data_IF_948021676479
#
_entry.id   IF_948021676479
#
_cell.length_a   1.000
_cell.length_b   1.000
_cell.length_c   1.000
_cell.angle_alpha   90.00
_cell.angle_beta   90.00
_cell.angle_gamma   90.00
#
_symmetry.space_group_name_H-M   'P 1'
#
loop_
_entity.id
_entity.type
_entity.pdbx_description
1 polymer ?
#
# COMPACT_ATOMS: atom_id res chain seq x y z
N UNK A 1 1.52 -8.52 37.41
CA UNK A 1 0.50 -6.89 36.46
C UNK A 1 1.06 -5.89 37.22
N UNK A 2 1.69 -5.05 36.66
CA UNK A 2 2.34 -3.69 36.42
C UNK A 2 1.73 -3.00 35.50
N UNK A 3 0.34 -2.65 35.73
CA UNK A 3 -0.33 -1.67 34.98
C UNK A 3 0.45 -0.89 34.38
N UNK A 4 0.57 -0.52 33.32
CA UNK A 4 1.58 0.65 32.56
C UNK A 4 -0.07 1.71 32.91
N UNK A 5 0.82 2.67 33.41
CA UNK A 5 -0.42 3.71 33.34
C UNK A 5 -0.78 4.25 31.85
N UNK A 6 -2.41 4.58 31.54
CA UNK A 6 -2.52 4.82 30.03
C UNK A 6 -1.94 6.15 29.84
N UNK A 7 -1.65 5.91 28.33
CA UNK A 7 -1.18 7.25 27.73
C UNK A 7 -2.02 8.43 27.54
N UNK A 8 -1.52 9.72 28.08
CA UNK A 8 -1.98 10.97 28.40
C UNK A 8 -2.61 11.60 27.18
N UNK A 9 -1.78 11.38 26.24
CA UNK A 9 -1.74 11.96 24.47
C UNK A 9 -1.31 10.91 23.90
N UNK A 10 -1.53 11.43 22.23
CA UNK A 10 -1.61 10.75 21.12
C UNK A 10 -0.16 10.12 20.86
N UNK A 11 1.11 11.59 21.23
CA UNK A 11 2.16 11.66 20.76
C UNK A 11 2.87 10.44 22.29
N UNK A 12 2.25 10.57 23.48
CA UNK A 12 2.61 9.60 24.41
C UNK A 12 2.56 7.98 23.89
N UNK A 13 1.24 7.73 23.64
CA UNK A 13 0.49 6.68 22.84
C UNK A 13 1.67 6.35 22.08
N UNK A 14 1.53 6.85 20.86
CA UNK A 14 2.34 6.62 19.55
C UNK A 14 4.11 6.52 19.83
N UNK A 15 4.57 6.85 21.10
CA UNK A 15 6.42 6.53 21.31
C UNK A 15 6.69 6.06 22.72
N UNK A 16 6.01 5.09 22.91
CA UNK A 16 5.93 3.81 24.08
C UNK A 16 6.97 3.12 23.47
N UNK A 17 7.86 2.28 24.24
CA UNK A 17 8.44 1.27 23.55
C UNK A 17 7.55 -0.02 23.06
N UNK A 18 8.28 -0.23 22.11
CA UNK A 18 8.23 -1.51 20.97
C UNK A 18 8.84 -2.60 21.95
N UNK A 19 7.58 -4.19 21.84
CA UNK A 19 8.21 -5.04 22.69
C UNK A 19 9.55 -5.34 22.49
N UNK A 20 10.26 -5.97 23.22
CA UNK A 20 11.88 -6.73 22.82
C UNK A 20 10.95 -7.85 22.09
N UNK A 21 12.02 -8.01 20.62
CA UNK A 21 12.00 -9.67 20.00
C UNK A 21 12.64 -10.67 20.00
N UNK A 22 12.32 -11.56 20.24
CA UNK A 22 13.71 -12.65 19.95
C UNK A 22 13.42 -13.08 18.58
N UNK A 23 14.64 -12.76 18.13
CA UNK A 23 14.67 -13.43 16.25
C UNK A 23 15.46 -14.95 16.24
N UNK A 24 14.52 -15.35 15.61
CA UNK A 24 15.18 -16.92 15.52
C UNK A 24 15.42 -17.14 13.94
N UNK A 25 16.41 -17.40 13.10
CA UNK A 25 16.72 -17.43 11.96
C UNK A 25 16.08 -18.32 10.91
N UNK A 26 15.41 -17.75 10.14
CA UNK A 26 14.29 -17.90 9.20
C UNK A 26 14.64 -19.24 8.47
N UNK A 27 13.67 -19.86 8.40
CA UNK A 27 14.20 -22.01 7.78
C UNK A 27 14.63 -21.53 6.01
N UNK A 28 13.86 -20.72 5.54
CA UNK A 28 14.41 -20.18 4.56
C UNK A 28 15.53 -19.18 4.36
N UNK A 29 16.44 -18.83 3.82
CA UNK A 29 17.11 -18.00 3.69
C UNK A 29 17.33 -17.06 2.13
N UNK A 30 16.39 -17.01 1.66
CA UNK A 30 15.96 -16.52 0.22
C UNK A 30 14.90 -15.95 -0.02
N UNK A 31 14.79 -14.77 -0.18
CA UNK A 31 13.72 -13.67 -0.87
C UNK A 31 12.65 -14.56 -1.82
N UNK A 32 11.29 -13.85 -1.50
CA UNK A 32 10.65 -14.55 -3.04
C UNK A 32 11.00 -13.90 -4.08
N UNK A 33 11.15 -14.09 -5.43
CA UNK A 33 11.54 -13.99 -6.74
C UNK A 33 10.66 -13.61 -7.43
N UNK A 34 10.29 -12.97 -8.06
CA UNK A 34 9.23 -12.31 -9.25
C UNK A 34 10.00 -11.43 -10.02
N UNK A 35 10.09 -12.10 -11.66
CA UNK A 35 11.18 -11.08 -12.47
C UNK A 35 10.26 -10.07 -13.13
N UNK A 36 8.85 -10.38 -13.11
CA UNK A 36 7.69 -9.55 -12.92
C UNK A 36 7.64 -8.23 -12.36
N UNK A 37 8.54 -8.06 -11.25
CA UNK A 37 8.56 -6.95 -10.16
C UNK A 37 9.72 -5.86 -10.54
N UNK A 38 9.13 -4.77 -10.94
CA UNK A 38 10.32 -3.52 -11.28
C UNK A 38 11.21 -3.03 -10.12
N UNK A 39 12.45 -2.70 -10.88
CA UNK A 39 13.19 -1.60 -9.81
C UNK A 39 13.23 -0.29 -10.30
N UNK A 40 13.39 0.61 -8.80
CA UNK A 40 13.76 1.75 -8.94
C UNK A 40 15.09 1.47 -9.49
N UNK A 41 15.33 2.85 -10.70
CA UNK A 41 16.69 3.63 -11.27
C UNK A 41 17.35 3.69 -10.19
N UNK A 42 17.15 4.71 -8.92
CA UNK A 42 17.54 4.95 -8.09
C UNK A 42 17.14 5.30 -7.08
N UNK A 43 17.75 4.81 -5.65
CA UNK A 43 16.97 4.69 -4.50
C UNK A 43 18.21 5.58 -3.47
N UNK A 44 17.85 6.63 -2.64
CA UNK A 44 18.15 8.03 -1.72
C UNK A 44 17.60 7.96 -0.63
N UNK A 45 18.37 8.17 -0.23
CA UNK A 45 17.78 8.72 1.53
C UNK A 45 16.66 9.98 1.19
N UNK A 46 15.63 9.72 2.20
CA UNK A 46 14.60 10.83 2.07
C UNK A 46 15.36 11.95 3.33
N UNK A 47 15.90 13.06 2.88
CA UNK A 47 16.93 13.56 4.09
C UNK A 47 15.75 14.45 4.86
N UNK A 48 14.30 14.78 4.18
CA UNK A 48 13.67 15.71 4.53
C UNK A 48 12.35 14.71 5.82
N UNK A 49 11.76 13.43 5.36
CA UNK A 49 11.45 12.78 6.52
C UNK A 49 12.48 12.61 7.47
N UNK A 50 13.84 12.46 7.40
CA UNK A 50 14.76 12.15 8.60
C UNK A 50 13.98 13.25 9.64
N UNK A 51 14.24 14.70 9.16
CA UNK A 51 13.96 16.02 9.99
C UNK A 51 12.84 15.77 10.71
N UNK A 52 12.68 15.57 12.06
CA UNK A 52 11.59 15.47 12.77
C UNK A 52 10.93 16.93 13.12
N UNK A 53 11.32 17.87 12.26
CA UNK A 53 10.95 18.95 12.34
C UNK A 53 10.14 19.00 11.40
N UNK A 54 9.97 18.34 10.50
CA UNK A 54 8.45 18.04 9.58
C UNK A 54 7.35 17.99 10.35
N UNK A 55 7.68 17.03 11.29
CA UNK A 55 6.25 16.88 11.89
C UNK A 55 5.88 18.02 12.78
N UNK A 56 6.86 18.62 12.98
CA UNK A 56 6.36 19.89 14.12
C UNK A 56 5.87 21.15 12.73
N UNK A 57 5.85 21.12 11.63
CA UNK A 57 5.81 22.17 10.94
C UNK A 57 4.59 21.71 9.58
N UNK A 58 4.40 20.39 9.61
CA UNK A 58 3.18 19.93 8.98
C UNK A 58 1.96 20.35 9.30
N UNK A 59 0.82 20.75 8.55
CA UNK A 59 -0.20 21.18 8.62
C UNK A 59 0.04 22.10 9.39
N UNK A 60 0.89 23.39 9.73
CA UNK A 60 0.69 24.84 9.94
C UNK A 60 0.79 24.01 11.69
N UNK A 61 1.43 23.15 12.27
CA UNK A 61 2.13 22.59 13.91
C UNK A 61 0.79 21.95 14.11
N UNK A 62 -0.20 21.91 13.67
CA UNK A 62 -2.05 21.77 14.48
C UNK A 62 -1.96 20.30 14.68
N UNK A 63 -0.87 19.65 13.36
CA UNK A 63 -1.10 17.65 14.06
C UNK A 63 0.04 17.96 15.39
N UNK A 64 0.71 18.82 15.69
CA UNK A 64 1.70 17.93 16.75
C UNK A 64 0.78 18.96 18.00
N UNK A 65 0.54 20.19 17.85
CA UNK A 65 -1.20 20.45 19.54
C UNK A 65 -2.14 19.18 19.09
N UNK A 66 -2.17 18.33 18.31
CA UNK A 66 -3.37 17.82 18.57
C UNK A 66 -2.86 16.21 19.27
N UNK A 67 -1.37 15.89 18.74
CA UNK A 67 -1.04 14.75 19.17
C UNK A 67 -0.36 14.68 20.62
N UNK A 68 -0.28 16.25 21.13
CA UNK A 68 0.11 16.74 22.51
C UNK A 68 -1.06 17.10 23.30
N UNK A 69 -2.35 16.85 22.88
CA UNK A 69 -3.45 16.88 23.53
C UNK A 69 -3.80 16.22 24.56
N UNK A 70 -3.62 16.27 26.00
CA UNK A 70 -4.30 15.91 26.95
C UNK A 70 -5.74 15.64 26.90
N UNK A 71 -6.15 14.76 28.02
CA UNK A 71 -7.67 14.04 27.99
C UNK A 71 -8.52 13.69 26.89
N UNK A 72 -7.82 12.45 26.05
CA UNK A 72 -7.75 11.68 25.12
C UNK A 72 -8.42 10.47 26.00
N UNK A 73 -9.41 10.04 25.02
CA UNK A 73 -9.91 8.58 25.71
C UNK A 73 -9.48 7.66 24.90
N UNK A 74 -7.79 7.69 24.95
CA UNK A 74 -7.04 6.06 24.12
C UNK A 74 -6.94 4.82 25.20
N UNK A 75 -7.46 3.78 24.64
CA UNK A 75 -7.19 2.39 25.11
C UNK A 75 -5.91 2.22 25.63
N UNK A 76 -6.23 0.99 26.80
CA UNK A 76 -4.63 0.50 27.40
C UNK A 76 -3.71 -0.01 25.70
N UNK A 77 -2.36 -0.25 25.94
CA UNK A 77 -1.53 -1.00 25.18
C UNK A 77 -2.29 -2.33 25.01
N UNK A 78 -2.06 -2.57 23.95
CA UNK A 78 -1.98 -4.43 23.78
C UNK A 78 -1.85 -4.98 24.12
N UNK A 79 -2.34 -6.09 24.82
CA UNK A 79 -1.58 -7.02 26.01
C UNK A 79 -0.55 -8.42 25.05
N UNK A 80 0.86 -8.07 24.92
CA UNK A 80 1.69 -8.81 24.82
C UNK A 80 2.31 -10.06 25.38
N UNK A 81 2.27 -11.37 24.85
CA UNK A 81 2.67 -12.19 25.33
C UNK A 81 4.02 -12.42 24.96
N UNK A 82 4.95 -12.62 25.64
CA UNK A 82 6.51 -12.30 24.82
C UNK A 82 7.04 -13.66 24.56
N UNK A 83 6.26 -14.81 25.52
CA UNK A 83 6.51 -15.78 24.65
C UNK A 83 5.85 -16.82 23.39
N UNK A 84 4.92 -16.35 23.13
CA UNK A 84 4.18 -16.52 21.73
C UNK A 84 4.40 -15.32 20.70
N UNK A 85 3.93 -14.05 21.37
CA UNK A 85 3.93 -12.76 20.13
C UNK A 85 5.03 -12.48 20.23
N UNK A 86 6.20 -12.14 20.46
CA UNK A 86 7.93 -11.68 20.75
C UNK A 86 8.39 -12.80 20.11
N UNK A 87 8.67 -13.84 19.06
CA UNK A 87 8.89 -14.85 18.75
C UNK A 87 9.13 -14.58 17.14
N UNK A 88 9.90 -13.68 16.42
CA UNK A 88 9.92 -14.15 14.98
C UNK A 88 10.50 -15.11 14.46
N UNK A 89 10.22 -16.12 13.58
CA UNK A 89 10.42 -17.24 12.82
C UNK A 89 10.23 -16.95 11.73
N UNK A 90 9.33 -16.54 10.99
CA UNK A 90 9.22 -15.67 9.78
C UNK A 90 8.35 -14.94 9.72
N UNK A 91 7.58 -14.81 8.30
CA UNK A 91 6.69 -13.26 7.66
C UNK A 91 5.48 -13.65 8.46
N UNK A 92 4.85 -14.85 8.82
CA UNK A 92 3.45 -14.71 9.82
C UNK A 92 3.29 -14.50 11.21
N UNK A 93 4.43 -14.03 11.80
CA UNK A 93 5.09 -13.86 13.06
C UNK A 93 5.32 -11.91 13.05
N UNK A 94 6.15 -11.61 12.01
CA UNK A 94 6.28 -10.41 11.81
C UNK A 94 5.29 -10.01 11.69
N UNK A 95 4.43 -10.20 11.14
CA UNK A 95 2.72 -9.96 10.39
C UNK A 95 1.64 -9.77 12.01
N UNK A 96 1.77 -10.92 12.26
CA UNK A 96 0.66 -10.95 13.86
C UNK A 96 1.37 -9.73 14.88
N UNK A 97 2.58 -9.72 14.80
CA UNK A 97 3.07 -9.00 15.90
C UNK A 97 2.91 -7.58 15.56
N UNK A 98 3.07 -7.48 14.22
CA UNK A 98 2.66 -5.89 14.26
C UNK A 98 0.84 -5.26 13.65
N UNK A 99 0.14 -6.76 13.51
CA UNK A 99 -1.26 -6.47 13.70
C UNK A 99 -1.47 -6.07 14.97
N UNK A 100 -0.93 -7.26 15.83
CA UNK A 100 -1.30 -6.86 17.43
C UNK A 100 -1.29 -5.69 17.93
N UNK A 101 -0.01 -5.32 17.93
CA UNK A 101 0.86 -3.99 18.73
C UNK A 101 0.24 -2.44 17.77
N UNK A 102 1.42 -3.05 16.88
CA UNK A 102 1.53 -1.25 15.84
C UNK A 102 0.46 -0.93 15.25
N UNK A 103 -0.60 -1.93 14.32
CA UNK A 103 -1.96 -1.65 13.90
C UNK A 103 -2.85 -1.11 14.69
N UNK A 104 -2.98 -2.41 16.07
CA UNK A 104 -3.78 -1.48 17.31
C UNK A 104 -3.57 0.18 17.63
N UNK A 105 -2.39 0.11 18.40
CA UNK A 105 -1.75 1.54 18.33
C UNK A 105 -2.46 2.69 17.37
N UNK A 106 -1.90 2.26 16.22
CA UNK A 106 -1.87 3.37 15.16
C UNK A 106 -3.23 3.96 14.63
N UNK A 107 -3.87 2.76 14.75
CA UNK A 107 -5.68 3.01 13.99
C UNK A 107 -6.16 3.15 15.83
N UNK A 108 -6.09 3.20 16.61
CA UNK A 108 -6.40 3.72 17.86
C UNK A 108 -6.22 5.15 17.93
N UNK A 109 -4.90 5.62 17.75
CA UNK A 109 -4.16 6.86 17.37
C UNK A 109 -5.30 7.83 16.59
N UNK A 110 -5.10 7.02 15.41
CA UNK A 110 -5.84 7.78 13.99
C UNK A 110 -7.50 8.01 14.63
N UNK A 111 -8.25 7.41 15.01
CA UNK A 111 -9.33 7.24 15.42
C UNK A 111 -9.86 8.25 15.78
N UNK A 112 -9.48 9.39 16.69
CA UNK A 112 -10.22 10.82 17.54
C UNK A 112 -9.58 11.85 15.99
N UNK A 113 -8.67 11.27 15.13
CA UNK A 113 -8.25 12.81 14.54
C UNK A 113 -8.80 12.54 13.19
N UNK A 114 -9.51 11.40 12.36
CA UNK A 114 -9.69 10.81 11.42
C UNK A 114 -10.39 11.78 10.39
N UNK A 115 -11.47 12.55 10.61
CA UNK A 115 -12.38 13.36 9.88
C UNK A 115 -11.10 14.73 10.08
N UNK A 116 -11.34 15.20 10.79
CA UNK A 116 -9.97 16.34 10.77
C UNK A 116 -9.04 16.79 10.10
N UNK A 117 -7.92 14.93 10.23
CA UNK A 117 -6.73 15.72 9.20
C UNK A 117 -7.14 13.93 8.35
N UNK A 118 -8.44 13.99 7.89
CA UNK A 118 -8.82 13.38 6.74
C UNK A 118 -8.10 12.17 6.79
N UNK A 119 -7.42 11.16 7.88
CA UNK A 119 -6.60 10.13 7.82
C UNK A 119 -6.80 8.80 6.93
N UNK A 120 -5.97 7.68 6.22
CA UNK A 120 -6.65 6.96 5.44
C UNK A 120 -6.26 6.02 6.77
N UNK A 121 -7.22 4.95 6.59
CA UNK A 121 -7.70 3.26 7.76
C UNK A 121 -6.26 2.85 7.57
N UNK A 122 -5.66 1.65 8.08
CA UNK A 122 -4.84 1.13 7.53
C UNK A 122 -5.89 -0.93 7.82
N UNK A 123 -6.38 -0.23 6.42
CA UNK A 123 -7.27 -1.68 5.98
C UNK A 123 -6.25 -1.42 4.40
N UNK A 124 -6.30 -2.59 4.25
CA UNK A 124 -6.09 -3.10 2.41
C UNK A 124 -7.06 -2.35 1.64
N UNK A 125 -6.60 -2.09 0.65
CA UNK A 125 -7.33 -1.65 -0.49
C UNK A 125 -7.58 -2.28 -1.46
N UNK A 126 -8.86 -2.50 -2.68
CA UNK A 126 -9.12 -3.11 -3.58
C UNK A 126 -8.16 -2.97 -4.47
N UNK A 127 -7.38 -4.16 -4.87
CA UNK A 127 -6.72 -4.37 -6.26
C UNK A 127 -6.97 -3.13 -7.70
N UNK A 128 -6.07 -2.69 -8.36
CA UNK A 128 -6.35 -2.15 -9.28
C UNK A 128 -7.48 -2.94 -10.88
N UNK A 129 -8.11 -2.18 -11.60
CA UNK A 129 -9.18 -2.66 -12.07
C UNK A 129 -8.27 -3.70 -12.91
N UNK A 130 -9.11 -4.29 -14.06
CA UNK A 130 -8.30 -6.08 -14.81
C UNK A 130 -7.81 -5.37 -16.15
N UNK A 131 -8.45 -4.62 -16.29
CA UNK A 131 -8.61 -4.07 -17.63
C UNK A 131 -6.65 -3.06 -17.83
N UNK A 132 -5.41 -2.76 -17.26
CA UNK A 132 -4.66 -1.86 -16.82
C UNK A 132 -3.60 -2.95 -18.03
N UNK A 133 -3.08 -3.28 -18.75
CA UNK A 133 -1.94 -3.50 -19.41
C UNK A 133 -0.93 -2.92 -18.57
N UNK A 134 -0.07 -4.15 -17.52
CA UNK A 134 1.40 -3.30 -17.72
C UNK A 134 2.55 -4.19 -18.29
N UNK A 135 3.05 -3.01 -18.59
CA UNK A 135 4.48 -3.44 -19.62
C UNK A 135 5.55 -3.94 -18.68
N UNK A 136 6.03 -5.17 -18.85
CA UNK A 136 6.87 -6.16 -18.46
C UNK A 136 7.93 -5.17 -17.98
N UNK A 137 9.03 -5.76 -17.07
CA UNK A 137 9.76 -4.75 -16.32
C UNK A 137 11.34 -5.46 -17.86
N UNK A 138 11.91 -4.16 -18.45
CA UNK A 138 12.89 -4.49 -19.75
C UNK A 138 14.32 -5.20 -19.26
N UNK A 139 14.18 -6.30 -19.43
CA UNK A 139 15.09 -7.26 -19.63
C UNK A 139 16.38 -6.72 -19.56
N UNK A 140 17.19 -6.42 -18.85
CA UNK A 140 18.91 -6.21 -19.94
C UNK A 140 19.59 -7.21 -20.81
N UNK A 141 19.57 -6.37 -21.77
CA UNK A 141 19.87 -7.23 -22.91
C UNK A 141 21.41 -7.92 -22.69
N UNK A 142 21.63 -9.55 -22.62
CA UNK A 142 22.86 -10.01 -22.40
C UNK A 142 23.18 -9.79 -23.84
N UNK A 143 24.32 -9.14 -24.59
CA UNK A 143 25.34 -9.30 -25.56
C UNK A 143 25.54 -11.31 -25.70
N UNK A 144 24.90 -11.92 -25.54
CA UNK A 144 25.61 -13.11 -25.92
C UNK A 144 25.91 -13.18 -27.46
N UNK A 145 27.46 -13.03 -27.89
CA UNK A 145 27.77 -13.33 -29.03
C UNK A 145 27.82 -14.83 -29.25
N UNK A 146 26.72 -15.27 -29.75
CA UNK A 146 26.16 -16.24 -30.58
C UNK A 146 26.60 -16.00 -32.05
N UNK A 147 27.00 -17.14 -32.38
CA UNK A 147 26.90 -17.26 -34.13
C UNK A 147 25.56 -17.00 -34.45
N UNK A 148 24.86 -16.17 -35.75
CA UNK A 148 24.09 -16.06 -36.33
C UNK A 148 23.31 -17.61 -36.48
N UNK A 149 22.50 -18.08 -35.93
CA UNK A 149 21.24 -19.07 -36.29
C UNK A 149 20.46 -18.35 -36.68
N UNK A 150 19.90 -18.96 -38.06
CA UNK A 150 18.99 -18.32 -38.71
C UNK A 150 17.68 -19.18 -37.99
N UNK A 151 17.30 -18.10 -37.04
CA UNK A 151 15.94 -18.26 -36.39
C UNK A 151 14.92 -17.50 -37.14
N UNK A 152 13.50 -18.24 -37.67
CA UNK A 152 11.91 -17.17 -38.32
C UNK A 152 11.69 -16.54 -37.24
N UNK A 153 11.63 -14.95 -37.56
CA UNK A 153 11.53 -14.16 -36.91
C UNK A 153 9.86 -13.72 -37.10
N UNK A 154 9.35 -14.65 -36.25
CA UNK A 154 7.99 -14.64 -35.70
C UNK A 154 8.05 -13.35 -34.73
N UNK A 155 8.40 -12.32 -34.58
CA UNK A 155 7.98 -11.32 -33.83
C UNK A 155 6.79 -11.46 -32.61
N UNK A 156 7.05 -12.40 -31.56
CA UNK A 156 6.08 -12.48 -30.79
C UNK A 156 5.81 -11.61 -30.25
N UNK A 157 4.59 -10.68 -29.94
CA UNK A 157 4.32 -9.88 -29.44
C UNK A 157 4.10 -9.99 -27.81
N UNK A 158 5.05 -8.90 -27.01
CA UNK A 158 5.18 -9.66 -25.86
C UNK A 158 3.99 -9.68 -24.80
N UNK A 159 3.28 -10.89 -24.99
CA UNK A 159 2.13 -11.05 -24.25
C UNK A 159 2.14 -10.44 -22.96
N UNK A 160 0.83 -9.44 -23.11
CA UNK A 160 0.65 -9.06 -21.78
C UNK A 160 0.28 -9.95 -20.59
N UNK A 161 1.01 -9.70 -19.40
CA UNK A 161 0.80 -10.84 -18.49
C UNK A 161 0.24 -10.34 -17.05
N UNK A 162 -1.04 -10.77 -16.96
CA UNK A 162 -1.88 -10.15 -15.37
C UNK A 162 -1.23 -10.16 -14.42
N UNK A 163 -1.16 -9.56 -13.54
CA UNK A 163 -0.39 -8.91 -12.59
C UNK A 163 -1.32 -9.35 -11.26
N UNK A 164 -2.61 -10.16 -11.26
CA UNK A 164 -3.87 -10.41 -10.55
C UNK A 164 -2.90 -10.76 -8.80
N UNK A 165 -1.76 -11.57 -9.13
CA UNK A 165 -1.47 -12.45 -8.15
C UNK A 165 -0.21 -11.35 -7.13
N UNK A 166 -0.02 -10.46 -8.10
CA UNK A 166 0.70 -9.45 -6.58
C UNK A 166 0.02 -8.26 -6.42
N UNK A 167 -0.32 -8.70 -4.76
CA UNK A 167 -0.44 -7.45 -3.58
C UNK A 167 0.08 -7.51 -2.67
N UNK A 168 -0.01 -6.33 -2.07
CA UNK A 168 0.49 -6.25 -0.96
C UNK A 168 0.43 -6.73 0.20
N UNK A 169 0.79 -6.92 1.07
CA UNK A 169 0.67 -8.13 2.50
C UNK A 169 -0.07 -7.01 3.01
N UNK A 170 -0.33 -5.88 3.65
CA UNK A 170 -1.28 -4.79 4.18
C UNK A 170 -1.37 -3.84 3.33
N UNK A 171 -2.11 -2.84 3.81
CA UNK A 171 -2.43 -1.39 3.01
C UNK A 171 -3.20 -0.17 3.57
N UNK A 172 -3.28 0.59 3.07
CA UNK A 172 -4.14 1.29 3.67
C UNK A 172 -5.06 2.31 2.60
N UNK A 173 -6.78 2.69 3.03
CA UNK A 173 -7.48 2.99 2.14
C UNK A 173 -8.40 4.09 2.55
N UNK A 174 -9.24 5.11 2.41
CA UNK A 174 -10.15 5.76 3.12
C UNK A 174 -11.29 4.98 3.70
N UNK A 175 -12.17 5.34 4.40
CA UNK A 175 -13.50 4.79 4.65
C UNK A 175 -14.69 5.25 4.48
N UNK A 176 -15.42 5.09 4.11
CA UNK A 176 -16.78 5.40 3.69
C UNK A 176 -17.35 5.46 5.05
N UNK A 177 -17.65 6.56 5.25
CA UNK A 177 -18.89 7.55 5.84
C UNK A 177 -20.13 7.17 6.14
N UNK A 178 -20.34 6.73 4.86
CA UNK A 178 -22.10 6.76 4.53
C UNK A 178 -22.48 5.71 4.77
N UNK A 179 -23.28 4.84 5.12
CA UNK A 179 -23.89 2.97 4.80
C UNK A 179 -25.29 3.15 3.98
N UNK A 180 -25.25 4.23 3.36
CA UNK A 180 -26.72 4.66 2.54
C UNK A 180 -26.79 5.22 1.65
N UNK A 181 -25.73 6.09 0.55
CA UNK A 181 -25.81 6.08 -0.46
C UNK A 181 -25.11 5.34 -1.98
N UNK A 182 -25.70 5.10 -2.83
CA UNK A 182 -24.86 4.29 -3.90
C UNK A 182 -24.27 5.58 -4.65
N UNK A 183 -23.03 5.99 -3.86
CA UNK A 183 -22.32 7.06 -4.53
C UNK A 183 -21.77 6.57 -5.48
N UNK A 184 -21.71 7.12 -6.97
CA UNK A 184 -20.83 6.36 -8.08
C UNK A 184 -19.48 6.75 -7.77
N UNK A 185 -19.05 7.57 -6.60
CA UNK A 185 -17.56 7.80 -6.46
C UNK A 185 -17.23 6.42 -5.03
N UNK A 186 -18.08 5.40 -4.94
CA UNK A 186 -17.97 4.67 -3.75
C UNK A 186 -16.12 4.06 -3.97
N UNK A 187 -16.03 3.68 -5.51
CA UNK A 187 -14.78 3.45 -5.68
C UNK A 187 -13.22 3.92 -5.21
N UNK A 188 -13.17 5.08 -4.95
CA UNK A 188 -12.53 5.70 -4.82
C UNK A 188 -11.57 5.33 -3.45
N UNK A 189 -12.72 5.55 -2.53
CA UNK A 189 -12.52 4.98 -0.95
C UNK A 189 -11.94 3.48 -0.61
N UNK A 190 -11.98 2.89 -1.58
CA UNK A 190 -11.35 1.46 -1.50
C UNK A 190 -9.92 1.61 -1.88
N UNK A 191 -9.58 2.70 -3.07
CA UNK A 191 -8.00 2.63 -3.55
C UNK A 191 -7.33 2.10 -2.16
N UNK A 192 -6.42 1.24 -2.82
CA UNK A 192 -5.29 1.24 -2.11
C UNK A 192 -4.35 2.46 -1.90
N UNK A 193 -3.63 3.19 -1.24
CA UNK A 193 -3.04 4.19 -0.88
C UNK A 193 -1.62 4.38 -0.11
N UNK A 194 -1.37 3.03 0.32
CA UNK A 194 -0.51 2.97 1.13
C UNK A 194 0.28 1.13 1.41
N UNK A 195 0.63 1.07 0.61
CA UNK A 195 0.88 -0.53 0.61
C UNK A 195 2.08 -1.18 1.64
N UNK A 196 1.99 -1.90 2.12
CA UNK A 196 3.01 -2.66 3.22
C UNK A 196 3.39 -3.65 3.08
N UNK A 197 4.76 -4.15 3.16
CA UNK A 197 5.14 -5.15 2.74
C UNK A 197 5.73 -5.80 4.45
N UNK A 198 5.74 -7.35 4.83
CA UNK A 198 6.18 -8.08 6.09
C UNK A 198 7.32 -8.67 5.52
N UNK A 199 8.66 -8.36 6.48
CA UNK A 199 10.08 -10.01 6.14
C UNK A 199 10.62 -9.62 7.29
N UNK A 200 10.82 -10.92 7.99
CA UNK A 200 11.48 -11.51 9.17
C UNK A 200 12.72 -10.46 9.40
N UNK A 201 13.26 -9.69 10.13
CA UNK A 201 14.17 -8.84 10.38
C UNK A 201 15.42 -9.42 10.15
N UNK A 202 15.44 -10.66 10.39
CA UNK A 202 17.06 -11.13 9.97
C UNK A 202 16.88 -11.85 8.41
N UNK A 203 16.11 -11.56 7.90
CA UNK A 203 16.16 -12.04 5.69
C UNK A 203 16.11 -10.93 4.92
N UNK A 204 16.02 -9.76 5.86
CA UNK A 204 16.15 -8.16 5.15
C UNK A 204 16.31 -6.78 6.41
N UNK A 205 17.49 -6.35 5.97
CA UNK A 205 17.55 -5.33 6.86
C UNK A 205 17.99 -3.78 5.76
N UNK A 206 17.76 -2.62 5.51
CA UNK A 206 18.00 -1.30 5.04
C UNK A 206 19.96 -1.50 4.87
N UNK A 207 19.88 -1.36 5.71
CA UNK A 207 21.81 -1.06 6.18
C UNK A 207 22.66 -2.15 5.21
N UNK A 208 21.89 -3.28 5.09
CA UNK A 208 22.60 -4.41 4.09
C UNK A 208 22.92 -3.43 2.37
N UNK A 209 21.76 -3.02 2.10
CA UNK A 209 22.35 -1.68 1.09
C UNK A 209 23.55 -1.51 0.87
N UNK A 210 24.02 -1.16 1.89
CA UNK A 210 25.32 -0.11 2.27
C UNK A 210 26.00 -0.66 2.52
N UNK A 211 26.13 -2.18 3.21
CA UNK A 211 26.98 -3.25 3.28
C UNK A 211 27.82 -4.21 2.20
N UNK A 212 26.85 -4.28 1.46
CA UNK A 212 27.05 -4.99 0.40
C UNK A 212 27.06 -4.53 -1.46
N UNK A 213 27.67 -3.11 -0.95
CA UNK A 213 27.36 -1.99 -2.03
C UNK A 213 26.44 -2.08 -3.06
N UNK A 214 25.25 -2.87 -2.62
CA UNK A 214 23.94 -3.20 -3.59
C UNK A 214 23.92 -1.77 -4.79
N UNK A 215 23.50 -0.38 -4.30
CA UNK A 215 23.99 0.71 -4.60
C UNK A 215 25.19 1.40 -4.67
N UNK A 216 25.70 2.39 -5.43
CA UNK A 216 26.49 3.18 -5.78
C UNK A 216 26.52 4.51 -5.23
N UNK A 217 27.17 5.20 -4.87
CA UNK A 217 26.99 6.56 -4.23
C UNK A 217 25.50 8.18 -5.30
N UNK A 218 25.56 7.57 -6.12
CA UNK A 218 24.33 8.57 -6.90
C UNK A 218 23.18 7.44 -6.57
N UNK A 219 23.07 6.00 -5.78
CA UNK A 219 21.94 5.72 -5.33
C UNK A 219 21.43 4.85 -6.37
N UNK A 220 22.03 4.86 -7.46
CA UNK A 220 21.95 3.33 -8.62
C UNK A 220 22.50 2.04 -8.64
N UNK A 221 21.57 1.14 -8.83
CA UNK A 221 21.90 -0.15 -8.29
C UNK A 221 23.50 -0.17 -9.31
N UNK A 222 24.38 -1.27 -8.59
CA UNK A 222 25.47 -1.61 -9.35
C UNK A 222 25.42 -2.86 -10.00
N UNK A 223 26.30 -2.79 -11.07
CA UNK A 223 26.16 -3.56 -12.23
C UNK A 223 25.99 -5.25 -11.74
N UNK A 224 24.78 -5.44 -11.64
CA UNK A 224 23.91 -6.96 -12.01
C UNK A 224 23.48 -6.82 -10.18
N UNK A 225 23.75 -5.36 -9.41
CA UNK A 225 23.21 -6.48 -8.18
C UNK A 225 21.58 -5.85 -8.28
N UNK A 226 21.03 -5.49 -8.91
CA UNK A 226 19.04 -5.32 -9.34
C UNK A 226 19.12 -6.99 -9.02
N UNK A 227 19.55 -7.78 -9.50
CA UNK A 227 19.19 -9.41 -9.04
C UNK A 227 19.38 -9.76 -7.88
N UNK A 228 20.18 -9.20 -7.30
CA UNK A 228 21.01 -9.81 -5.87
C UNK A 228 19.46 -9.78 -5.28
N UNK A 229 19.75 -11.09 -4.07
CA UNK A 229 18.53 -11.72 -3.16
C UNK A 229 18.22 -10.47 -1.92
N UNK A 230 18.88 -9.58 -1.61
CA UNK A 230 18.66 -8.77 -0.59
C UNK A 230 17.68 -7.20 -1.66
N UNK A 231 17.66 -7.14 -2.73
CA UNK A 231 16.80 -6.26 -4.23
C UNK A 231 15.55 -6.85 -4.04
N UNK A 232 15.38 -7.89 -3.55
CA UNK A 232 13.28 -8.49 -3.90
C UNK A 232 12.32 -8.17 -3.35
N UNK A 233 12.48 -7.55 -2.11
CA UNK A 233 11.64 -6.74 -1.03
C UNK A 233 11.25 -5.14 -1.71
N UNK A 234 12.69 -4.74 -2.18
CA UNK A 234 12.71 -3.19 -2.47
C UNK A 234 12.07 -3.36 -3.83
N UNK A 235 11.65 -4.00 -4.89
CA UNK A 235 11.72 -4.42 -5.99
C UNK A 235 9.97 -5.06 -5.96
N UNK A 236 9.95 -5.37 -5.21
CA UNK A 236 8.28 -6.16 -3.97
C UNK A 236 7.66 -5.05 -4.42
N UNK A 237 8.29 -4.41 -3.32
CA UNK A 237 7.30 -2.77 -2.47
C UNK A 237 7.16 -1.99 -3.58
N UNK A 238 8.01 -1.53 -4.21
CA UNK A 238 8.07 -0.92 -5.43
C UNK A 238 7.12 -0.75 -6.51
N UNK A 239 7.15 -2.16 -6.74
CA UNK A 239 5.73 -2.72 -7.92
C UNK A 239 4.40 -2.09 -7.15
N UNK A 240 4.32 -2.63 -6.07
CA UNK A 240 3.31 -2.25 -5.51
C UNK A 240 2.73 -0.36 -5.76
N UNK A 241 3.72 0.15 -5.66
CA UNK A 241 3.44 1.41 -5.49
C UNK A 241 3.12 1.95 -7.19
N UNK A 242 3.73 1.40 -8.10
CA UNK A 242 3.24 1.44 -9.50
C UNK A 242 2.15 0.98 -10.02
N UNK A 243 1.67 -0.16 -9.11
CA UNK A 243 0.69 -0.95 -9.38
C UNK A 243 -0.88 -0.32 -9.01
N UNK A 244 -0.83 0.63 -8.02
CA UNK A 244 -1.99 1.07 -7.14
C UNK A 244 -1.68 2.73 -7.65
N UNK A 245 -0.57 3.23 -8.03
CA UNK A 245 -0.49 4.72 -8.62
C UNK A 245 -0.09 5.59 -6.86
N UNK A 246 0.01 4.63 -5.99
CA UNK A 246 0.48 5.29 -4.90
C UNK A 246 1.69 5.83 -4.98
N UNK A 247 1.92 6.93 -3.79
CA UNK A 247 3.44 7.65 -3.54
C UNK A 247 4.50 7.12 -3.04
N UNK A 248 3.54 6.43 -1.90
CA UNK A 248 4.09 6.14 -0.43
C UNK A 248 4.06 4.66 -0.29
N UNK A 249 4.84 3.50 0.15
CA UNK A 249 4.90 2.44 0.72
C UNK A 249 5.65 2.45 1.61
N UNK A 250 5.77 0.97 2.55
CA UNK A 250 6.99 0.38 3.71
C UNK A 250 7.01 -0.76 3.04
N UNK A 251 8.20 -1.18 4.23
CA UNK A 251 8.62 -2.43 4.66
C UNK A 251 9.02 -2.35 5.43
N UNK A 252 8.52 -3.70 6.53
CA UNK A 252 8.02 -3.41 7.76
C UNK A 252 8.94 -4.99 8.32
N UNK A 253 9.62 -4.57 9.22
CA UNK A 253 10.39 -6.07 9.85
C UNK A 253 10.39 -5.78 11.63
N UNK A 254 10.87 -6.73 12.57
CA UNK A 254 11.37 -6.19 13.88
C UNK A 254 12.70 -5.53 14.01
N UNK A 255 13.24 -5.14 12.90
CA UNK A 255 14.19 -4.12 13.24
C UNK A 255 14.03 -2.75 13.22
N UNK A 256 13.20 -2.51 11.90
CA UNK A 256 12.78 -1.38 11.27
C UNK A 256 11.57 -1.04 10.46
N UNK A 257 11.69 -0.19 10.47
CA UNK A 257 10.24 0.46 9.39
C UNK A 257 10.93 1.28 8.16
N UNK A 258 11.13 0.49 7.08
CA UNK A 258 11.90 1.00 5.73
C UNK A 258 10.07 1.56 5.15
N UNK A 259 10.56 3.37 5.20
CA UNK A 259 9.39 3.93 4.60
C UNK A 259 9.93 4.90 3.48
N UNK A 260 9.43 4.41 2.29
CA UNK A 260 9.46 5.32 1.29
C UNK A 260 8.67 5.76 0.54
N UNK A 261 8.88 6.56 -0.34
CA UNK A 261 7.99 7.82 -1.31
C UNK A 261 9.00 7.38 -2.25
N UNK A 262 7.92 7.30 -3.54
CA UNK A 262 8.27 7.20 -4.84
C UNK A 262 8.23 8.09 -5.97
N UNK A 263 9.05 8.65 -7.03
CA UNK A 263 8.73 9.40 -8.19
C UNK A 263 9.06 9.12 -9.39
N UNK A 264 9.23 9.78 -10.55
CA UNK A 264 9.99 9.83 -11.75
C UNK A 264 11.03 10.16 -11.49
N UNK A 265 12.64 10.12 -12.21
CA UNK A 265 13.37 10.89 -12.04
C UNK A 265 13.22 12.04 -13.38
N UNK A 266 12.92 11.81 -13.98
CA UNK A 266 12.28 12.48 -15.48
C UNK A 266 11.57 13.76 -14.79
N UNK A 267 11.69 15.19 -15.69
CA UNK A 267 11.05 16.57 -15.67
C UNK A 267 9.58 16.12 -16.36
N UNK A 268 8.54 17.01 -15.49
CA UNK A 268 7.42 16.38 -16.47
C UNK A 268 7.71 17.24 -17.92
N UNK A 269 7.01 16.50 -18.57
CA UNK A 269 6.51 16.65 -20.21
C UNK A 269 6.15 17.98 -20.36
N UNK A 270 6.65 18.99 -21.38
CA UNK A 270 6.28 19.68 -21.49
C UNK A 270 5.00 20.87 -22.11
N UNK A 271 4.10 19.32 -22.23
CA UNK A 271 2.83 19.10 -22.84
C UNK A 271 1.80 19.16 -21.94
N UNK A 272 2.37 18.93 -20.26
CA UNK A 272 1.43 18.72 -18.92
C UNK A 272 0.43 17.45 -19.38
N UNK A 273 0.87 16.43 -19.84
CA UNK A 273 -0.47 15.55 -20.02
C UNK A 273 -0.46 14.97 -18.75
N UNK A 274 -1.11 15.15 -18.09
CA UNK A 274 -1.45 14.50 -16.70
C UNK A 274 -1.74 12.91 -16.77
N UNK A 275 -1.24 12.31 -18.12
CA UNK A 275 -1.90 10.93 -18.66
C UNK A 275 -1.13 9.99 -17.37
N UNK A 276 -1.82 9.13 -16.50
CA UNK A 276 -1.71 8.36 -15.55
C UNK A 276 -0.54 7.12 -16.40
N UNK A 277 -0.96 6.76 -17.75
CA UNK A 277 -0.03 5.61 -17.99
C UNK A 277 1.28 6.34 -18.75
N UNK A 278 1.60 7.90 -19.11
CA UNK A 278 2.77 8.25 -18.86
C UNK A 278 3.50 8.20 -17.74
N UNK A 279 2.78 8.86 -16.51
CA UNK A 279 3.14 8.62 -15.77
C UNK A 279 4.13 7.41 -14.85
N UNK A 280 3.08 6.39 -14.88
CA UNK A 280 3.44 4.97 -14.91
C UNK A 280 4.64 4.41 -15.30
N UNK A 281 4.69 4.61 -16.61
CA UNK A 281 5.53 4.38 -17.50
C UNK A 281 7.22 4.89 -16.90
N UNK A 282 6.92 6.08 -17.28
CA UNK A 282 8.16 6.92 -16.48
C UNK A 282 8.63 6.31 -15.02
N UNK A 283 7.96 6.03 -14.33
CA UNK A 283 7.93 5.22 -13.50
C UNK A 283 9.08 3.87 -13.32
N UNK A 284 8.12 3.07 -14.03
CA UNK A 284 8.85 1.79 -14.68
C UNK A 284 10.08 1.98 -15.07
N UNK A 285 10.88 2.55 -15.75
CA UNK A 285 11.74 3.38 -16.61
C UNK A 285 13.25 3.80 -15.85
N UNK A 286 12.65 4.99 -15.34
CA UNK A 286 13.24 5.75 -15.06
C UNK A 286 12.87 6.47 -13.00
N UNK A 287 12.23 5.18 -12.36
CA UNK A 287 11.83 5.90 -11.16
C UNK A 287 12.52 6.13 -10.07
N UNK A 288 12.83 6.97 -9.20
CA UNK A 288 13.18 7.01 -7.87
C UNK A 288 12.57 6.79 -7.00
N UNK A 289 13.06 5.74 -5.61
CA UNK A 289 12.55 5.53 -4.63
C UNK A 289 13.46 6.95 -3.28
N UNK A 290 12.86 7.32 -2.41
CA UNK A 290 13.33 8.24 -1.58
C UNK A 290 13.02 7.63 -0.48
N UNK A 291 13.70 6.89 0.72
CA UNK A 291 13.73 6.26 1.99
C UNK A 291 14.17 6.79 3.30
N UNK A 292 13.35 6.57 4.22
CA UNK A 292 13.83 6.94 5.73
C UNK A 292 13.86 5.28 6.54
N UNK A 293 14.68 4.78 7.17
CA UNK A 293 14.69 4.01 8.11
C UNK A 293 14.54 4.22 9.41
N UNK A 294 13.68 3.33 10.42
CA UNK A 294 13.04 4.18 11.65
C UNK A 294 13.58 2.59 12.22
N UNK A 295 14.38 2.59 13.33
CA UNK A 295 14.86 1.66 14.14
C UNK A 295 13.45 1.19 14.89
N UNK A 296 13.08 -0.14 15.30
CA UNK A 296 11.75 -0.36 16.11
C UNK A 296 12.44 0.12 17.42
N UNK A 297 13.76 -0.16 17.78
CA UNK A 297 14.35 -0.12 19.29
C UNK A 297 13.99 1.47 19.89
N UNK A 298 13.38 2.63 18.68
CA UNK A 298 13.16 3.99 19.07
C UNK A 298 12.11 4.05 19.79
N UNK A 299 12.02 4.22 20.84
CA UNK A 299 11.49 5.10 21.87
C UNK A 299 11.24 6.33 22.72
N UNK A 300 10.53 6.99 23.26
CA UNK A 300 10.87 7.76 24.19
C UNK A 300 11.66 7.58 25.03
N UNK A 301 12.54 8.99 25.56
CA UNK A 301 13.61 8.42 26.76
C UNK A 301 13.20 9.71 27.94
N UNK A 302 11.96 9.82 28.23
CA UNK A 302 11.42 11.06 29.32
C UNK A 302 12.15 12.19 29.44
N UNK A 303 12.85 12.52 28.91
CA UNK A 303 12.99 14.17 28.61
C UNK A 303 12.18 14.72 27.85
N UNK A 304 12.17 16.33 28.27
CA UNK A 304 11.47 17.38 27.29
C UNK A 304 11.81 17.40 25.77
N UNK A 305 12.84 17.10 26.05
CA UNK A 305 13.07 16.67 24.10
C UNK A 305 13.22 15.55 23.39
N UNK A 306 13.20 14.33 24.81
CA UNK A 306 12.97 13.10 24.23
C UNK A 306 11.68 12.36 23.25
N UNK A 307 10.70 13.78 22.65
CA UNK A 307 9.90 13.35 22.12
C UNK A 307 10.30 13.94 20.83
N UNK A 308 11.75 13.95 20.08
CA UNK A 308 11.98 14.63 18.72
C UNK A 308 12.52 13.39 17.70
N UNK A 309 11.98 12.25 18.09
CA UNK A 309 12.65 10.84 17.90
C UNK A 309 11.48 10.06 16.98
N UNK A 310 11.89 10.18 15.47
CA UNK A 310 10.92 8.78 14.73
C UNK A 310 10.92 7.43 15.42
N UNK A 311 9.51 7.21 16.02
CA UNK A 311 9.23 5.68 16.29
C UNK A 311 8.90 5.25 15.50
N UNK A 312 8.23 3.98 15.17
CA UNK A 312 7.80 3.11 14.41
C UNK A 312 5.99 3.40 14.11
N UNK A 313 5.60 3.41 15.03
CA UNK A 313 4.15 3.71 15.12
C UNK A 313 3.74 5.53 15.23
N UNK A 314 4.81 6.30 15.71
CA UNK A 314 4.33 7.76 15.51
C UNK A 314 4.66 8.26 13.81
N UNK A 315 5.41 7.40 13.06
CA UNK A 315 5.74 7.64 11.55
C UNK A 315 5.04 6.96 11.44
N UNK A 316 4.52 5.84 10.95
CA UNK A 316 3.43 5.11 10.66
C UNK A 316 2.07 5.81 10.31
N UNK A 317 1.90 6.43 11.96
CA UNK A 317 0.58 7.08 12.52
C UNK A 317 0.52 8.54 10.99
N UNK A 318 1.65 9.49 11.10
CA UNK A 318 1.64 10.57 10.38
C UNK A 318 1.69 9.82 8.73
N UNK A 319 2.40 8.59 8.21
CA UNK A 319 2.16 8.43 7.04
C UNK A 319 0.61 8.31 6.53
N UNK A 320 -0.09 7.56 7.37
CA UNK A 320 -1.47 7.47 7.07
C UNK A 320 -2.50 8.66 7.07
N UNK A 321 -2.02 9.91 7.58
CA UNK A 321 -2.45 11.24 7.66
C UNK A 321 -1.68 11.96 6.33
N UNK A 322 -0.52 11.57 6.18
CA UNK A 322 0.00 12.23 4.44
C UNK A 322 -1.05 11.45 3.42
N UNK A 323 -0.94 10.15 3.56
CA UNK A 323 -1.82 9.20 2.35
C UNK A 323 -3.09 8.99 2.36
N UNK A 324 -3.80 9.84 3.61
CA UNK A 324 -4.89 9.90 3.21
C UNK A 324 -5.40 11.76 2.32
N UNK A 325 -4.89 12.53 2.85
CA UNK A 325 -4.45 13.78 1.95
C UNK A 325 -4.46 13.54 0.45
N UNK A 326 -2.70 12.66 0.61
CA UNK A 326 -2.20 13.10 -1.21
C UNK A 326 -1.61 12.05 -1.32
N UNK A 327 -1.89 10.60 -1.57
CA UNK A 327 -1.34 9.35 -1.75
C UNK A 327 -0.86 9.15 -3.41
N UNK A 328 -1.15 10.16 -4.24
CA UNK A 328 -1.30 9.74 -5.57
C UNK A 328 0.68 10.29 -6.43
N UNK A 329 0.47 9.65 -7.25
CA UNK A 329 1.93 9.72 -7.97
C UNK A 329 2.00 11.09 -8.89
N UNK A 330 3.01 11.94 -8.72
CA UNK A 330 3.09 13.38 -9.20
C UNK A 330 4.16 13.32 -9.68
N UNK A 331 4.40 13.99 -11.07
CA UNK A 331 5.98 14.32 -11.49
C UNK A 331 7.11 15.00 -10.06
N UNK A 332 6.29 15.99 -9.28
CA UNK A 332 7.03 16.55 -8.46
C UNK A 332 6.09 16.89 -7.22
N UNK A 333 6.96 16.96 -5.93
CA UNK A 333 5.91 16.83 -4.54
C UNK A 333 6.37 18.05 -4.04
N UNK A 334 5.47 18.90 -3.34
CA UNK A 334 6.02 19.87 -2.32
C UNK A 334 6.85 19.20 -1.34
N UNK A 335 6.95 20.11 -0.59
CA UNK A 335 8.11 19.84 0.61
C UNK A 335 6.67 19.25 2.01
N UNK A 336 7.33 18.02 2.46
CA UNK A 336 6.09 17.44 3.89
C UNK A 336 5.61 18.85 4.76
N UNK A 337 6.20 19.56 4.90
CA UNK A 337 5.61 20.64 5.45
C UNK A 337 4.60 21.61 5.00
N UNK A 338 4.98 21.31 4.12
CA UNK A 338 3.81 22.32 3.18
C UNK A 338 2.30 21.63 2.53
N UNK A 339 2.55 19.95 2.87
CA UNK A 339 1.58 19.57 2.46
C UNK A 339 -0.14 20.30 3.30
N UNK A 340 -1.19 19.96 2.47
CA UNK A 340 -2.28 20.47 2.90
C UNK A 340 -3.18 19.75 2.84
N UNK A 341 -4.36 19.95 3.96
CA UNK A 341 -5.99 18.81 3.75
C UNK A 341 -5.88 18.90 1.98
N UNK A 342 -6.73 17.49 2.17
CA UNK A 342 -7.36 17.63 0.68
C UNK A 342 -8.76 18.51 1.01
N UNK A 343 -8.85 19.38 0.25
CA UNK A 343 -9.97 20.03 0.37
C UNK A 343 -11.26 18.90 0.25
N UNK A 344 -11.95 19.16 1.31
CA UNK A 344 -13.10 18.16 1.16
C UNK A 344 -13.99 18.52 -0.20
N UNK A 345 -13.79 17.71 -0.98
CA UNK A 345 -13.97 17.62 -2.26
C UNK A 345 -15.77 17.88 -1.73
N UNK A 346 -16.48 19.10 -1.35
CA UNK A 346 -17.76 19.55 -1.26
C UNK A 346 -18.21 18.72 -3.18
N UNK A 347 -19.24 18.26 -2.50
CA UNK A 347 -20.04 18.32 -3.86
C UNK A 347 -19.97 19.52 -4.70
N UNK A 348 -19.91 20.03 -6.22
CA UNK A 348 -19.85 21.42 -6.59
C UNK A 348 -21.18 20.97 -7.01
N UNK A 349 -22.08 21.64 -5.92
CA UNK A 349 -23.40 22.08 -6.43
C UNK A 349 -23.32 22.74 -8.16
N UNK A 350 -23.13 21.83 -9.36
CA UNK A 350 -23.36 22.86 -10.26
C UNK A 350 -24.57 23.85 -10.23
N UNK A 351 -24.00 25.10 -10.70
CA UNK A 351 -25.35 25.84 -10.46
C UNK A 351 -26.15 25.54 -11.40
N UNK A 352 -27.26 25.00 -11.12
CA UNK A 352 -28.96 25.26 -12.20
C UNK A 352 -28.73 26.06 -12.47
N UNK A 353 -28.53 26.89 -13.84
CA UNK A 353 -28.88 27.81 -14.78
C UNK A 353 -30.28 27.86 -14.07
N UNK A 354 -30.96 28.25 -13.74
CA UNK A 354 -32.51 28.97 -13.99
C UNK A 354 -32.86 29.23 -15.70
N UNK A 355 -33.37 28.61 -16.28
CA UNK A 355 -34.60 29.53 -17.07
C UNK A 355 -34.46 30.98 -17.47
N UNK A 356 -34.07 30.98 -18.36
CA UNK A 356 -34.44 32.20 -19.66
C UNK A 356 -35.48 31.43 -20.37
N UNK A 357 -36.82 31.65 -20.67
CA UNK A 357 -37.76 31.52 -21.24
C UNK A 357 -37.42 32.23 -22.71
N UNK A 358 -37.82 31.59 -23.86
CA UNK A 358 -38.77 32.24 -25.07
C UNK A 358 -38.72 31.12 -26.04
N UNK A 359 -39.65 31.06 -26.45
CA UNK A 359 -40.95 31.22 -27.40
C UNK A 359 -40.16 30.03 -28.59
N UNK A 360 -40.64 29.32 -28.88
CA UNK A 360 -41.89 28.93 -30.19
C UNK A 360 -42.97 28.05 -30.27
N UNK A 361 -44.06 28.40 -30.97
CA UNK A 361 -45.52 27.60 -30.66
C UNK A 361 -45.18 26.15 -32.21
N UNK A 362 -45.49 24.91 -32.08
CA UNK A 362 -46.52 24.60 -33.13
C UNK A 362 -47.00 22.96 -32.87
N UNK A 363 -48.90 22.95 -32.78
CA UNK A 363 -49.59 22.13 -33.15
C UNK A 363 -49.45 20.96 -33.55
N UNK A 364 -50.12 20.15 -32.47
CA UNK A 364 -51.20 19.92 -32.72
C UNK A 364 -51.36 17.74 -32.35
N UNK A 365 -52.84 17.78 -32.18
CA UNK A 365 -53.43 16.28 -32.81
C UNK A 365 -53.84 15.05 -32.10
N UNK A 366 -54.21 15.12 -30.49
CA UNK A 366 -55.89 14.21 -30.56
C UNK A 366 -55.67 13.06 -30.18
N UNK A 367 -56.31 12.05 -29.19
CA UNK A 367 -56.74 11.13 -29.31
C UNK A 367 -56.21 9.96 -28.79
N UNK A 368 -56.17 8.69 -28.27
CA UNK A 368 -57.78 8.48 -27.50
C UNK A 368 -57.43 7.28 -26.86
N UNK A 369 -58.28 6.65 -25.80
CA UNK A 369 -57.90 5.40 -25.23
C UNK A 369 -58.12 4.31 -25.68
N UNK A 370 -57.33 2.65 -25.17
CA UNK A 370 -58.10 1.70 -24.52
C UNK A 370 -57.43 0.56 -24.76
N UNK A 371 -56.92 -0.06 -23.08
CA UNK A 371 -57.57 -0.87 -22.85
C UNK A 371 -56.67 -2.30 -23.74
N UNK A 372 -56.09 -3.26 -23.68
CA UNK A 372 -56.08 -4.72 -22.62
C UNK A 372 -54.73 -5.81 -22.70
N UNK A 373 -55.34 -6.27 -21.41
CA UNK A 373 -54.89 -7.74 -21.11
C UNK A 373 -55.57 -8.80 -21.97
N UNK A 374 -54.86 -9.83 -22.76
CA UNK A 374 -54.27 -10.88 -21.96
C UNK A 374 -53.70 -11.42 -22.81
N UNK A 375 -53.41 -13.03 -22.81
CA UNK A 375 -52.11 -13.52 -23.03
C UNK A 375 -52.12 -14.46 -24.19
N UNK A 376 -50.72 -14.93 -25.11
CA UNK A 376 -50.27 -16.02 -25.74
C UNK A 376 -49.13 -17.22 -25.57
N UNK A 377 -49.26 -17.87 -25.41
CA UNK A 377 -48.22 -19.05 -25.30
C UNK A 377 -47.25 -19.83 -26.25
N UNK A 378 -46.15 -20.29 -26.04
CA UNK A 378 -45.81 -21.14 -26.70
C UNK A 378 -45.15 -21.33 -28.47
N UNK A 379 -44.27 -20.75 -28.76
CA UNK A 379 -43.33 -21.90 -29.60
C UNK A 379 -42.18 -21.73 -30.33
N UNK A 380 -41.54 -22.77 -30.11
CA UNK A 380 -40.07 -22.92 -31.05
C UNK A 380 -38.63 -21.49 -30.86
N UNK A 381 -37.35 -21.58 -30.45
CA UNK A 381 -36.68 -22.43 -31.41
C UNK A 381 -35.62 -22.61 -30.38
N UNK A 382 -34.82 -24.10 -30.34
CA UNK A 382 -33.62 -24.19 -30.00
C UNK A 382 -32.17 -24.09 -30.15
N UNK A 383 -31.09 -24.30 -29.07
CA UNK A 383 -30.57 -24.98 -29.42
C UNK A 383 -30.19 -26.32 -28.71
N UNK A 384 -29.63 -27.74 -29.09
CA UNK A 384 -28.96 -28.77 -28.62
C UNK A 384 -28.01 -28.24 -27.62
N UNK A 385 -28.08 -29.25 -26.56
CA UNK A 385 -27.92 -30.24 -26.40
C UNK A 385 -26.00 -30.33 -26.66
N UNK A 386 -25.22 -30.87 -26.02
CA UNK A 386 -24.93 -31.75 -24.93
C UNK A 386 -23.41 -31.75 -24.41
N UNK A 387 -23.16 -32.29 -23.78
CA UNK A 387 -22.98 -33.23 -22.32
C UNK A 387 -22.00 -32.93 -21.58
N UNK A 388 -22.31 -32.27 -19.79
CA UNK A 388 -22.65 -33.05 -18.65
C UNK A 388 -21.81 -34.40 -18.52
N UNK A 389 -20.68 -33.76 -17.27
CA UNK A 389 -21.17 -34.99 -16.03
C UNK A 389 -19.97 -34.17 -14.87
N UNK A 390 -21.34 -33.30 -14.22
CA UNK A 390 -21.34 -33.83 -12.60
C UNK A 390 -20.73 -35.10 -12.05
N UNK A 391 -19.97 -35.20 -10.77
CA UNK A 391 -20.22 -34.99 -9.41
C UNK A 391 -19.86 -34.35 -8.54
N UNK A 392 -20.37 -33.81 -7.52
CA UNK A 392 -20.13 -33.39 -6.12
C UNK A 392 -19.47 -34.59 -5.32
N UNK A 393 -18.80 -34.08 -4.34
CA UNK A 393 -19.17 -34.41 -2.40
C UNK A 393 -17.88 -33.64 -1.44
N UNK A 394 -19.01 -32.41 -0.77
CA UNK A 394 -18.55 -32.33 0.49
C UNK A 394 -17.70 -32.72 1.22
N UNK A 395 -17.42 -31.64 1.62
CA UNK A 395 -16.95 -31.53 3.59
C UNK A 395 -15.72 -32.43 4.18
N UNK A 396 -15.38 -31.58 5.21
CA UNK A 396 -15.52 -31.87 6.71
C UNK A 396 -14.12 -32.70 7.29
N UNK A 397 -13.25 -32.62 7.57
CA UNK A 397 -12.53 -32.54 9.40
C UNK A 397 -12.47 -34.34 9.80
N UNK A 398 -11.27 -35.16 9.72
CA UNK A 398 -10.63 -34.88 10.97
C UNK A 398 -9.53 -35.95 10.98
N UNK A 399 -8.53 -35.56 12.11
CA UNK A 399 -7.72 -36.17 13.41
C UNK A 399 -7.75 -37.73 12.94
N UNK A 400 -6.42 -38.14 12.53
CA UNK A 400 -5.56 -39.14 13.97
C UNK A 400 -3.83 -39.63 13.57
N UNK A 401 -3.50 -39.96 14.91
CA UNK A 401 -2.17 -39.89 15.25
C UNK A 401 -1.53 -41.09 14.09
N UNK A 402 0.13 -41.46 13.96
CA UNK A 402 0.62 -42.78 14.12
C UNK A 402 2.48 -42.60 14.67
N UNK A 403 2.44 -42.89 15.64
CA UNK A 403 4.32 -42.89 16.11
C UNK A 403 5.28 -43.46 15.46
N UNK A 404 5.95 -43.44 15.37
CA UNK A 404 6.92 -44.65 14.63
C UNK A 404 8.47 -44.37 15.53
N UNK A 405 8.20 -45.05 16.48
CA UNK A 405 9.85 -45.25 17.34
C UNK A 405 10.64 -45.60 16.80
N UNK A 406 12.05 -45.22 17.25
CA UNK A 406 13.36 -45.29 16.65
C UNK A 406 14.24 -46.61 17.59
N UNK A 407 14.32 -47.69 16.75
CA UNK A 407 15.12 -48.80 17.86
C UNK A 407 16.52 -48.63 17.00
N UNK A 408 17.18 -48.45 18.27
CA UNK A 408 18.89 -48.70 17.66
C UNK A 408 19.66 -49.88 17.67
N UNK A 409 20.21 -49.96 16.76
CA UNK A 409 21.77 -50.88 16.93
C UNK A 409 22.90 -50.02 16.29
#
# INVERSE_FOLDING_TARGET
>A
MTGTEPATSILEFLTHPNPIVSHRPPKRKTNSRNQKWHAPKQIKKWDEFHDFNVFKASFGGRLLEEARREGRHLPAYPDIDDEADCVERNENDTRALYVKWTKSIVTAALRPIRQEFSSAIWSKGDPPSDDEPSEPPTRPEKQRQLPPRECSVEAKTPKMQSLRGLRPDSGSALRNTSPGSEDPDSDTYRLERFPKEYKPAEKWKSKWMAELPLINESGEWERGRSSHDLAWPIKQAYTYCIQNMCRYGCILTCHEAFIFRVKPRSIEPANGSHDTNVLRRQLIRNGLMEYVSIPWTNHHQGGLESHETWTINLALWFMHILVGNNYEVCWRYDRLQDETFAALRLPQDEPLAHEDQDEDEDESSDSDASDKTVPFDESIFTPLRKRKRDTDAEEGFNLSFSKRQFVQT
#
